data_IF_473420505437
#
_entry.id   IF_473420505437
#
_cell.length_a   1.000
_cell.length_b   1.000
_cell.length_c   1.000
_cell.angle_alpha   90.00
_cell.angle_beta   90.00
_cell.angle_gamma   90.00
#
_symmetry.space_group_name_H-M   'P 1'
#
loop_
_entity.id
_entity.type
_entity.pdbx_description
1 polymer ?
#
# COMPACT_ATOMS: atom_id res chain seq x y z
N UNK A 1 20.32 -22.15 20.93
CA UNK A 1 20.33 -20.74 20.44
C UNK A 1 19.40 -20.02 20.02
N UNK A 2 18.65 -19.46 20.17
CA UNK A 2 16.98 -18.90 20.06
C UNK A 2 17.26 -17.42 19.32
N UNK A 3 17.24 -17.68 17.99
CA UNK A 3 16.90 -16.20 17.51
C UNK A 3 16.02 -15.07 18.21
N UNK A 4 16.39 -13.53 18.95
CA UNK A 4 15.63 -12.65 19.78
C UNK A 4 15.67 -12.41 17.96
N UNK A 5 13.86 -12.39 18.43
CA UNK A 5 13.02 -11.64 17.42
C UNK A 5 13.17 -10.17 17.83
N UNK A 6 13.83 -8.83 16.52
CA UNK A 6 13.86 -7.92 17.29
C UNK A 6 12.65 -7.19 16.87
N UNK A 7 12.10 -7.22 18.35
CA UNK A 7 10.83 -6.43 17.76
C UNK A 7 10.80 -5.09 17.88
N UNK A 8 11.00 -4.27 16.46
CA UNK A 8 10.96 -2.97 16.33
C UNK A 8 9.67 -2.38 17.11
N UNK A 9 9.83 -1.15 17.82
CA UNK A 9 9.10 -0.68 18.95
C UNK A 9 8.08 0.29 18.01
N UNK A 10 6.59 0.17 18.00
CA UNK A 10 5.64 0.78 17.42
C UNK A 10 5.61 2.30 16.86
N UNK A 11 6.05 2.71 15.82
CA UNK A 11 6.10 4.46 15.41
C UNK A 11 4.78 5.06 15.52
N UNK A 12 4.82 5.82 16.38
CA UNK A 12 3.44 6.34 16.97
C UNK A 12 2.40 6.45 15.77
N UNK A 13 1.18 6.63 15.87
CA UNK A 13 0.22 7.18 14.68
C UNK A 13 0.66 8.50 13.97
N UNK A 14 1.51 8.19 12.64
CA UNK A 14 1.89 9.19 11.49
C UNK A 14 0.52 10.18 11.24
N UNK A 15 1.27 11.59 10.89
CA UNK A 15 -0.08 12.40 10.52
C UNK A 15 -0.48 12.27 9.07
N UNK A 16 -1.75 12.60 8.63
CA UNK A 16 -2.08 12.96 7.48
C UNK A 16 -0.87 13.24 6.44
N UNK A 17 -0.35 14.49 6.86
CA UNK A 17 0.75 15.21 6.30
C UNK A 17 2.01 14.29 6.07
N UNK A 18 2.26 13.78 6.69
CA UNK A 18 3.71 13.22 6.88
C UNK A 18 3.46 11.80 5.87
N UNK A 19 2.11 10.93 5.90
CA UNK A 19 2.11 9.92 4.63
C UNK A 19 1.81 10.39 3.54
N UNK A 20 1.25 11.62 3.46
CA UNK A 20 1.37 12.09 2.01
C UNK A 20 2.36 12.53 1.42
N UNK A 21 3.15 13.19 2.39
CA UNK A 21 4.83 13.49 1.87
C UNK A 21 5.33 12.48 1.43
N UNK A 22 5.38 10.46 2.49
CA UNK A 22 6.17 9.66 1.77
C UNK A 22 5.82 9.44 0.80
N UNK A 23 4.40 9.10 1.02
CA UNK A 23 3.97 8.59 -0.75
C UNK A 23 4.45 9.12 -1.98
N UNK A 24 4.39 10.99 -1.67
CA UNK A 24 4.65 11.56 -2.95
C UNK A 24 5.92 11.70 -3.29
N UNK A 25 6.85 11.70 -2.06
CA UNK A 25 8.20 11.07 -2.23
C UNK A 25 8.68 10.19 -3.54
N UNK A 26 8.13 9.05 -2.88
CA UNK A 26 7.97 7.56 -3.04
C UNK A 26 7.74 7.74 -4.83
N UNK A 27 6.44 8.44 -5.18
CA UNK A 27 5.81 8.05 -6.51
C UNK A 27 6.73 9.03 -7.22
N UNK A 28 6.80 10.14 -6.80
CA UNK A 28 8.04 10.97 -7.47
C UNK A 28 9.43 10.02 -7.58
N UNK A 29 9.68 9.67 -7.29
CA UNK A 29 10.99 9.01 -7.49
C UNK A 29 10.73 7.51 -8.25
N UNK A 30 9.57 6.97 -8.50
CA UNK A 30 9.27 6.00 -9.46
C UNK A 30 9.47 6.55 -10.79
N UNK A 31 9.08 7.74 -11.07
CA UNK A 31 8.93 8.52 -12.36
C UNK A 31 10.48 8.57 -12.51
N UNK A 32 11.64 8.81 -11.92
CA UNK A 32 12.85 8.56 -12.67
C UNK A 32 13.41 7.54 -13.10
N UNK A 33 12.37 6.03 -13.46
CA UNK A 33 12.46 5.35 -14.02
C UNK A 33 12.33 5.42 -14.86
N UNK A 34 12.41 4.35 -16.28
CA UNK A 34 11.51 4.28 -17.39
C UNK A 34 9.88 3.74 -17.09
N UNK A 35 9.24 4.31 -17.98
CA UNK A 35 7.68 3.59 -17.86
C UNK A 35 6.93 3.79 -16.90
N UNK A 36 6.99 4.94 -16.14
CA UNK A 36 6.64 5.69 -15.46
C UNK A 36 6.61 7.39 -15.73
N UNK A 37 6.00 7.75 -16.47
CA UNK A 37 6.01 9.91 -16.73
C UNK A 37 5.63 10.02 -15.36
N UNK A 38 6.35 11.62 -15.26
CA UNK A 38 5.54 12.96 -13.96
C UNK A 38 3.91 12.83 -14.26
N UNK A 39 3.40 12.87 -15.73
CA UNK A 39 2.04 13.18 -16.02
C UNK A 39 0.96 12.04 -15.72
N UNK A 40 1.79 10.89 -15.26
CA UNK A 40 1.04 9.85 -14.30
C UNK A 40 0.71 10.14 -13.05
N UNK A 41 1.47 10.75 -12.21
CA UNK A 41 1.04 10.85 -11.19
C UNK A 41 0.19 11.74 -11.31
N UNK A 42 -1.06 11.88 -10.34
CA UNK A 42 -1.83 12.58 -10.07
C UNK A 42 -1.54 13.35 -8.95
N UNK A 43 -1.50 14.32 -9.00
CA UNK A 43 -1.20 15.35 -7.21
C UNK A 43 -2.67 16.07 -6.84
N UNK A 44 -2.93 16.01 -5.62
CA UNK A 44 -4.25 16.06 -5.06
C UNK A 44 -4.39 18.48 -4.97
N UNK A 45 -5.20 18.23 -5.40
CA UNK A 45 -4.88 20.00 -4.41
C UNK A 45 -5.20 20.37 -3.58
N UNK A 46 -4.41 21.42 -3.10
CA UNK A 46 -3.96 22.40 -1.75
C UNK A 46 -5.11 21.44 -0.63
N UNK A 47 -6.18 21.37 -1.10
CA UNK A 47 -7.45 21.43 0.17
C UNK A 47 -7.41 20.28 -0.17
N UNK A 48 -7.23 18.73 -0.79
CA UNK A 48 -7.18 17.47 -1.27
C UNK A 48 -8.31 17.58 -2.72
N UNK A 49 -8.49 16.47 -2.94
CA UNK A 49 -9.66 15.88 -3.85
C UNK A 49 -10.62 16.39 -3.52
N UNK A 50 -12.24 16.70 -3.91
CA UNK A 50 -13.47 16.72 -3.60
C UNK A 50 -13.72 15.48 -2.73
N UNK A 51 -14.23 15.98 -1.10
CA UNK A 51 -14.45 14.88 -0.25
C UNK A 51 -15.92 13.82 -0.33
N UNK A 52 -16.61 14.33 -1.69
CA UNK A 52 -17.57 13.51 -2.15
C UNK A 52 -17.18 12.77 -3.24
N UNK A 53 -15.99 13.04 -3.61
CA UNK A 53 -15.32 11.70 -4.42
C UNK A 53 -14.80 10.77 -3.22
N UNK A 54 -14.52 10.83 -2.41
CA UNK A 54 -14.13 10.22 -1.38
C UNK A 54 -15.14 9.22 -0.63
N UNK A 55 -15.91 9.95 0.04
CA UNK A 55 -17.28 9.81 0.46
C UNK A 55 -17.99 8.32 0.18
N UNK A 56 -18.15 7.82 -0.94
CA UNK A 56 -18.70 6.37 -1.50
C UNK A 56 -17.58 5.37 -1.15
N UNK A 57 -16.58 5.67 -0.09
CA UNK A 57 -15.79 4.74 0.58
C UNK A 57 -16.17 4.21 1.57
N UNK A 58 -16.90 5.43 2.28
CA UNK A 58 -17.65 5.01 3.81
C UNK A 58 -18.79 4.28 3.60
N UNK A 59 -19.48 3.61 2.87
CA UNK A 59 -19.83 2.20 2.04
C UNK A 59 -19.16 1.08 2.57
N UNK A 60 -17.67 1.06 2.31
CA UNK A 60 -16.44 0.07 2.81
C UNK A 60 -16.32 -0.19 4.14
N UNK A 61 -17.20 0.63 5.12
CA UNK A 61 -16.35 1.11 6.39
C UNK A 61 -15.36 1.43 7.05
N UNK A 62 -14.57 2.26 6.18
CA UNK A 62 -13.70 2.75 6.52
C UNK A 62 -13.59 4.44 7.65
N UNK A 63 -12.60 4.60 8.37
CA UNK A 63 -12.66 5.86 8.72
C UNK A 63 -12.30 6.95 8.60
N UNK A 64 -13.16 7.63 9.20
CA UNK A 64 -12.78 9.47 8.67
C UNK A 64 -11.31 9.69 8.22
N UNK A 65 -10.49 9.22 9.27
CA UNK A 65 -9.09 9.39 9.34
C UNK A 65 -8.69 8.53 7.44
N UNK A 66 -8.78 7.51 7.61
CA UNK A 66 -8.67 6.58 6.37
C UNK A 66 -9.34 8.25 5.24
N UNK A 67 -10.80 8.18 5.19
CA UNK A 67 -11.12 9.11 4.27
C UNK A 67 -10.67 10.35 3.93
N UNK A 68 -10.39 10.70 5.03
CA UNK A 68 -9.63 12.32 4.64
C UNK A 68 -8.17 12.00 3.99
N UNK A 69 -7.29 11.21 4.55
CA UNK A 69 -6.18 10.70 3.58
C UNK A 69 -6.15 10.53 2.85
N UNK A 70 -7.34 9.51 2.08
CA UNK A 70 -7.03 9.28 0.16
C UNK A 70 -7.85 10.45 -0.22
N UNK A 71 -8.68 11.86 0.47
CA UNK A 71 -8.61 12.98 0.10
C UNK A 71 -7.48 13.57 -0.41
N UNK A 72 -6.09 13.05 -0.03
CA UNK A 72 -5.42 13.68 0.02
C UNK A 72 -3.92 13.23 -0.43
N UNK A 73 -4.19 11.69 -1.10
CA UNK A 73 -3.15 11.30 -1.20
C UNK A 73 -2.57 11.66 -2.85
N UNK A 74 -1.57 11.71 -3.22
CA UNK A 74 -1.20 11.29 -4.47
C UNK A 74 -1.88 9.42 -5.39
N UNK A 75 -2.00 9.83 -6.71
CA UNK A 75 -2.44 8.43 -7.08
C UNK A 75 -1.76 8.14 -8.70
N UNK A 76 -1.01 6.88 -8.78
CA UNK A 76 -0.46 6.59 -9.71
C UNK A 76 -1.90 6.25 -10.94
N UNK A 77 -2.23 6.81 -12.20
CA UNK A 77 -3.10 7.02 -13.42
C UNK A 77 -2.47 6.34 -14.14
N UNK A 78 -1.89 5.22 -14.53
CA UNK A 78 -1.45 4.52 -15.61
C UNK A 78 -2.16 2.87 -14.91
N UNK A 79 -3.25 2.75 -15.71
CA UNK A 79 -3.75 1.11 -15.35
C UNK A 79 -2.70 -0.05 -15.80
N UNK A 80 -1.93 0.29 -17.15
CA UNK A 80 -1.07 -0.41 -18.01
C UNK A 80 0.31 -0.87 -17.03
N UNK A 81 0.53 0.15 -15.90
CA UNK A 81 1.45 0.10 -15.35
C UNK A 81 1.63 -1.13 -14.07
N UNK A 82 2.23 -2.17 -13.64
CA UNK A 82 2.51 -2.60 -12.33
C UNK A 82 3.98 -2.03 -11.55
N UNK A 83 3.25 -2.43 -10.35
CA UNK A 83 5.01 -1.79 -10.00
C UNK A 83 5.62 -3.00 -9.37
N UNK A 84 4.61 -4.06 -9.44
CA UNK A 84 5.54 -5.13 -8.95
C UNK A 84 4.85 -6.27 -10.33
N UNK A 85 5.44 -7.30 -10.43
CA UNK A 85 4.52 -8.51 -11.50
C UNK A 85 3.09 -8.76 -10.55
N UNK A 86 2.43 -8.41 -11.21
CA UNK A 86 0.57 -8.77 -11.00
C UNK A 86 0.67 -7.67 -9.80
N UNK A 87 1.01 -6.59 -9.49
CA UNK A 87 0.62 -5.54 -8.55
C UNK A 87 0.05 -4.27 -9.29
N UNK A 88 -1.07 -3.85 -9.01
CA UNK A 88 -1.43 -2.74 -10.04
C UNK A 88 -1.75 -1.58 -8.79
N UNK A 89 -1.02 -0.16 -8.71
CA UNK A 89 -1.41 0.79 -8.20
C UNK A 89 -3.20 1.02 -8.24
N UNK A 90 -4.08 1.20 -6.76
CA UNK A 90 -5.23 1.65 -6.58
C UNK A 90 -5.22 2.89 -6.63
N UNK A 91 -6.00 3.55 -7.76
CA UNK A 91 -6.44 5.07 -7.96
C UNK A 91 -7.70 5.26 -7.41
N UNK A 92 -7.95 5.76 -6.20
CA UNK A 92 -8.81 5.42 -5.64
C UNK A 92 -10.39 6.98 -6.17
N UNK A 93 -9.50 7.75 -6.88
CA UNK A 93 -10.47 9.06 -7.31
C UNK A 93 -10.50 8.66 -8.74
N UNK A 94 -10.11 7.26 -9.13
CA UNK A 94 -10.50 6.97 -10.46
C UNK A 94 -11.90 6.55 -10.49
N UNK A 95 -12.10 7.10 -12.08
CA UNK A 95 -13.27 6.48 -13.18
C UNK A 95 -13.66 5.51 -12.51
N UNK A 96 -12.66 4.20 -12.67
CA UNK A 96 -13.24 3.12 -12.59
C UNK A 96 -13.28 2.46 -11.05
N UNK A 97 -12.77 3.00 -10.14
CA UNK A 97 -12.65 2.72 -8.81
C UNK A 97 -14.00 2.94 -8.39
N UNK A 98 -14.36 4.56 -8.64
CA UNK A 98 -15.53 5.10 -8.25
C UNK A 98 -16.88 4.34 -8.45
N UNK A 99 -17.15 4.25 -9.88
CA UNK A 99 -17.85 3.35 -10.68
C UNK A 99 -18.31 2.02 -9.92
N UNK A 100 -17.17 1.34 -9.52
CA UNK A 100 -17.08 -0.07 -9.32
C UNK A 100 -18.06 -0.26 -7.64
N UNK A 101 -17.68 0.94 -7.51
CA UNK A 101 -18.55 1.26 -5.70
C UNK A 101 -19.91 2.10 -5.73
N UNK A 102 -20.32 2.32 -7.00
CA UNK A 102 -21.59 2.90 -7.25
C UNK A 102 -22.45 2.27 -8.04
N UNK A 103 -21.87 0.90 -8.62
CA UNK A 103 -22.63 -0.59 -9.16
C UNK A 103 -23.71 -1.11 -8.02
N UNK A 104 -24.56 -1.66 -8.30
CA UNK A 104 -25.37 -2.49 -7.75
C UNK A 104 -24.38 -4.12 -7.71
N UNK A 105 -24.49 -4.34 -6.38
CA UNK A 105 -23.36 -5.38 -5.98
C UNK A 105 -22.36 -4.86 -5.87
N UNK A 106 -22.43 -3.79 -5.33
CA UNK A 106 -20.56 -2.92 -5.09
C UNK A 106 -19.72 -3.76 -3.88
N UNK A 107 -20.28 -4.75 -3.30
CA UNK A 107 -19.85 -5.95 -2.22
C UNK A 107 -19.25 -6.92 -2.77
N UNK A 108 -19.31 -7.31 -4.26
CA UNK A 108 -18.96 -8.03 -5.34
C UNK A 108 -17.61 -7.92 -5.53
N UNK A 109 -17.75 -6.35 -5.54
CA UNK A 109 -16.18 -5.08 -6.21
C UNK A 109 -14.76 -5.42 -5.29
N UNK A 110 -14.80 -5.61 -3.90
CA UNK A 110 -14.10 -5.49 -2.67
C UNK A 110 -12.85 -5.97 -3.60
N UNK A 111 -12.73 -7.33 -3.67
CA UNK A 111 -12.01 -7.46 -4.07
C UNK A 111 -10.88 -6.61 -5.23
N UNK A 112 -11.31 -5.55 -5.45
CA UNK A 112 -10.45 -4.77 -6.25
C UNK A 112 -9.45 -4.21 -5.43
N UNK A 113 -10.35 -3.77 -4.16
CA UNK A 113 -9.26 -2.93 -2.68
C UNK A 113 -8.83 -3.42 -2.12
N UNK A 114 -9.20 -4.91 -1.24
CA UNK A 114 -9.22 -5.53 -0.57
C UNK A 114 -8.90 -7.01 -1.17
N UNK A 115 -8.01 -7.80 -0.05
CA UNK A 115 -7.45 -9.46 -0.84
C UNK A 115 -8.72 -10.13 -0.42
N UNK A 116 -8.59 -10.83 -1.40
CA UNK A 116 -9.84 -11.91 -1.27
C UNK A 116 -10.32 -12.61 0.01
N UNK A 117 -11.34 -12.87 0.74
CA UNK A 117 -11.60 -13.35 1.49
C UNK A 117 -11.44 -12.89 3.13
N UNK A 118 -10.85 -11.49 2.61
CA UNK A 118 -10.54 -10.89 4.29
C UNK A 118 -10.99 -9.46 4.01
N UNK A 119 -11.42 -8.80 5.24
CA UNK A 119 -12.63 -7.75 5.47
C UNK A 119 -11.67 -6.68 6.11
N UNK A 120 -10.58 -6.29 5.71
CA UNK A 120 -10.00 -5.22 6.55
C UNK A 120 -10.47 -3.92 6.82
N UNK A 121 -10.18 -3.92 8.16
CA UNK A 121 -10.42 -3.18 9.75
C UNK A 121 -10.46 -1.95 8.53
N UNK A 122 -11.06 -0.99 9.59
CA UNK A 122 -12.06 0.59 9.35
C UNK A 122 -10.59 1.50 9.21
N UNK A 123 -9.56 1.63 9.65
CA UNK A 123 -8.30 1.86 9.92
C UNK A 123 -7.18 1.11 8.88
N UNK A 124 -7.95 0.74 7.93
CA UNK A 124 -6.80 -0.27 7.05
C UNK A 124 -7.29 -0.07 5.82
N UNK A 125 -5.80 0.03 4.87
CA UNK A 125 -6.43 0.45 3.10
C UNK A 125 -5.38 -0.25 2.34
N UNK A 126 -5.73 -0.36 1.33
CA UNK A 126 -4.66 -0.93 0.11
C UNK A 126 -4.25 -0.06 -0.80
N UNK A 127 -3.15 0.43 -1.03
CA UNK A 127 -2.24 0.92 -2.18
C UNK A 127 -2.39 0.07 -3.49
N UNK A 128 -2.36 -0.54 -3.41
CA UNK A 128 -2.02 -1.48 -4.65
C UNK A 128 -3.09 -3.09 -4.51
N UNK A 129 -3.56 -3.14 -5.38
CA UNK A 129 -4.45 -4.72 -6.14
C UNK A 129 -2.97 -5.53 -6.31
N UNK A 130 -3.44 -6.83 -5.62
CA UNK A 130 -2.45 -7.83 -5.72
C UNK A 130 -3.41 -8.67 -6.43
N UNK A 131 -3.34 -9.24 -7.27
CA UNK A 131 -3.77 -10.67 -7.71
C UNK A 131 -3.38 -11.68 -7.20
N UNK A 132 -2.90 -13.13 -7.39
CA UNK A 132 -2.22 -14.19 -7.91
C UNK A 132 -0.87 -14.09 -6.75
N UNK A 133 -0.44 -13.21 -7.10
CA UNK A 133 1.33 -13.32 -6.54
C UNK A 133 1.41 -11.88 -6.86
N UNK A 134 1.13 -10.77 -6.64
CA UNK A 134 0.55 -9.49 -6.61
C UNK A 134 0.57 -9.20 -4.93
N UNK A 135 1.24 -8.32 -4.53
CA UNK A 135 1.21 -7.53 -3.40
C UNK A 135 0.34 -6.61 -2.91
N UNK A 136 -0.30 -6.73 -1.98
CA UNK A 136 -1.44 -6.00 -0.93
C UNK A 136 -0.74 -5.16 -0.48
N UNK A 137 -0.45 -3.72 -0.59
CA UNK A 137 0.26 -3.06 0.46
C UNK A 137 -0.42 -2.62 1.24
N UNK A 138 -0.60 -3.05 2.38
CA UNK A 138 -1.86 -2.97 3.34
C UNK A 138 -1.15 -1.63 4.59
N UNK A 139 -2.27 -0.51 4.45
CA UNK A 139 -1.28 0.46 5.48
C UNK A 139 -2.47 0.69 6.72
N UNK A 140 -1.83 0.66 7.57
CA UNK A 140 -2.60 0.45 9.32
C UNK A 140 -2.35 1.74 9.26
N UNK A 141 -3.29 2.55 9.48
CA UNK A 141 -2.88 3.96 9.64
C UNK A 141 -3.38 4.47 11.48
N UNK A 142 -3.86 3.42 11.85
CA UNK A 142 -3.72 3.85 13.80
C UNK A 142 -2.70 2.96 13.90
N UNK A 143 -1.83 1.74 13.68
CA UNK A 143 -0.01 1.79 13.44
C UNK A 143 0.44 2.43 13.06
N UNK A 144 0.40 3.14 12.24
CA UNK A 144 1.60 3.63 11.59
C UNK A 144 2.60 2.97 10.54
N UNK A 145 1.63 1.56 10.39
CA UNK A 145 3.01 0.52 9.91
C UNK A 145 1.92 0.01 7.83
N UNK A 146 2.85 -0.78 7.32
CA UNK A 146 2.54 -1.14 6.45
C UNK A 146 2.70 -2.61 6.32
N UNK A 147 2.07 -3.62 6.13
CA UNK A 147 2.14 -4.73 5.33
C UNK A 147 2.05 -5.44 4.16
N UNK A 148 3.30 -5.76 3.59
CA UNK A 148 3.21 -6.65 2.03
C UNK A 148 3.16 -7.79 2.33
N UNK A 149 1.64 -7.80 2.09
CA UNK A 149 0.46 -9.10 1.49
C UNK A 149 0.61 -9.45 0.33
N UNK A 150 0.84 -10.84 0.04
CA UNK A 150 0.24 -11.54 -1.37
C UNK A 150 -0.41 -12.99 -0.92
N UNK A 151 -1.25 -13.12 -1.56
CA UNK A 151 -1.74 -14.40 -1.26
C UNK A 151 -1.52 -15.47 -1.76
N UNK A 152 -0.23 -15.94 -2.93
CA UNK A 152 0.24 -17.01 -3.61
C UNK A 152 1.50 -16.90 -3.58
N UNK A 153 1.81 -15.59 -3.11
CA UNK A 153 3.68 -15.19 -3.07
C UNK A 153 4.02 -14.25 -1.61
N UNK A 154 5.06 -13.74 -1.82
CA UNK A 154 5.11 -13.09 -0.71
C UNK A 154 6.15 -13.88 0.49
N UNK A 155 6.21 -12.79 1.62
CA UNK A 155 6.72 -13.29 2.74
C UNK A 155 5.87 -14.26 3.45
N UNK A 156 6.36 -15.07 4.02
CA UNK A 156 5.58 -16.09 5.15
C UNK A 156 5.03 -15.39 6.57
N UNK A 157 3.53 -15.98 6.69
CA UNK A 157 2.95 -15.15 7.92
C UNK A 157 4.31 -16.07 9.16
N UNK A 158 4.11 -14.97 10.41
CA UNK A 158 4.94 -14.59 11.40
C UNK A 158 4.14 -16.31 12.46
N UNK A 159 3.15 -16.65 11.44
CA UNK A 159 2.69 -18.29 12.38
C UNK A 159 1.68 -19.15 11.80
N UNK A 160 0.70 -20.13 12.29
CA UNK A 160 0.39 -20.95 11.92
C UNK A 160 -1.57 -20.76 12.39
N UNK A 161 -1.79 -19.29 12.37
CA UNK A 161 -3.14 -20.03 12.75
C UNK A 161 -3.86 -19.41 11.71
N UNK A 162 -5.40 -20.00 11.83
CA UNK A 162 -6.14 -20.00 10.81
C UNK A 162 -6.52 -18.24 10.58
N UNK A 163 -6.31 -18.04 9.32
CA UNK A 163 -6.18 -16.92 9.17
C UNK A 163 -7.61 -16.67 9.05
N UNK A 164 -8.24 -16.10 10.06
CA UNK A 164 -9.91 -15.11 9.40
C UNK A 164 -9.52 -13.86 8.48
N UNK A 165 -10.67 -13.06 9.15
CA UNK A 165 -11.03 -11.90 8.48
C UNK A 165 -9.59 -11.20 8.67
N UNK A 166 -8.86 -11.54 9.71
CA UNK A 166 -7.65 -10.55 10.00
C UNK A 166 -6.60 -10.90 10.01
N UNK A 167 -6.19 -12.17 8.96
CA UNK A 167 -5.20 -12.79 8.76
C UNK A 167 -3.81 -12.23 8.09
N UNK A 168 -4.12 -11.00 7.71
CA UNK A 168 -2.92 -10.15 7.03
C UNK A 168 -2.48 -9.72 8.17
N UNK A 169 -2.78 -9.74 9.58
CA UNK A 169 -1.92 -9.47 10.65
C UNK A 169 -0.87 -9.95 11.23
N UNK A 170 -1.04 -11.97 10.52
CA UNK A 170 -0.10 -12.92 10.85
C UNK A 170 1.59 -12.15 9.95
N UNK A 171 1.46 -11.30 8.98
CA UNK A 171 2.31 -10.70 8.39
C UNK A 171 3.50 -9.68 8.42
N UNK A 172 4.63 -10.15 8.22
CA UNK A 172 5.41 -9.19 8.61
C UNK A 172 5.53 -7.42 8.14
N UNK A 173 4.84 -6.49 9.27
CA UNK A 173 4.84 -5.19 9.25
C UNK A 173 5.80 -4.76 9.65
N UNK A 174 5.83 -3.50 8.91
CA UNK A 174 7.12 -2.43 9.35
C UNK A 174 6.28 -0.84 9.36
N UNK A 175 7.20 0.25 9.86
CA UNK A 175 6.63 1.59 9.66
C UNK A 175 6.50 2.22 8.51
N UNK A 176 5.71 2.67 7.96
CA UNK A 176 5.03 3.28 6.69
C UNK A 176 6.55 4.09 6.20
N UNK A 177 7.03 4.74 6.78
CA UNK A 177 8.53 5.34 6.02
C UNK A 177 9.49 4.48 5.52
N UNK A 178 9.85 3.20 6.82
CA UNK A 178 10.99 2.70 6.58
C UNK A 178 10.73 1.54 5.25
N UNK A 179 9.36 1.31 5.29
CA UNK A 179 9.04 0.53 3.85
C UNK A 179 9.14 1.45 2.60
N UNK A 180 8.91 2.36 2.33
CA UNK A 180 9.37 3.39 1.74
C UNK A 180 10.60 3.20 1.42
N UNK A 181 11.25 3.93 2.11
CA UNK A 181 12.83 4.01 2.42
C UNK A 181 13.56 2.67 1.71
N UNK A 182 13.40 1.70 2.25
CA UNK A 182 14.11 0.59 1.66
C UNK A 182 13.55 0.27 0.12
N UNK A 183 12.18 0.52 0.06
CA UNK A 183 11.98 0.20 -1.90
C UNK A 183 13.01 1.24 -2.65
N UNK A 184 13.16 2.54 -2.21
CA UNK A 184 13.79 3.43 -2.70
C UNK A 184 15.59 2.84 -2.83
N UNK A 185 16.04 2.61 -1.62
CA UNK A 185 17.38 1.47 -1.76
C UNK A 185 17.71 0.58 -2.39
N UNK A 186 16.33 -0.54 -2.38
CA UNK A 186 16.20 -1.37 -3.54
C UNK A 186 16.64 -1.22 -5.07
N UNK A 187 15.89 -0.06 -5.53
CA UNK A 187 15.57 0.15 -6.32
C UNK A 187 16.31 0.84 -7.12
N UNK A 188 17.39 1.75 -6.57
CA UNK A 188 18.89 2.49 -5.92
C UNK A 188 19.89 1.72 -6.53
N UNK A 189 19.95 0.51 -6.65
CA UNK A 189 21.08 -0.41 -6.20
C UNK A 189 22.38 -0.50 -5.16
N UNK A 190 21.37 0.70 -3.81
CA UNK A 190 22.10 0.96 -2.73
C UNK A 190 22.49 -0.36 -2.21
N UNK A 191 21.41 -1.19 -1.74
CA UNK A 191 21.46 -2.69 -1.29
C UNK A 191 22.33 -3.53 -2.10
N UNK A 192 22.68 -3.54 -3.27
CA UNK A 192 23.40 -4.09 -4.25
C UNK A 192 25.07 -4.18 -3.52
N UNK A 193 25.36 -2.43 -3.44
CA UNK A 193 26.87 -2.21 -2.79
C UNK A 193 26.98 -2.84 -1.68
N UNK A 194 26.20 -3.66 -0.36
CA UNK A 194 26.61 -3.83 0.65
C UNK A 194 26.95 -5.33 0.83
N UNK A 195 26.64 -5.87 -0.54
CA UNK A 195 26.88 -7.40 -0.26
C UNK A 195 28.13 -8.16 -1.16
N UNK A 196 29.13 -6.93 -1.90
CA UNK A 196 30.68 -7.08 -2.57
C UNK A 196 31.64 -7.39 -1.80
N UNK A 197 31.30 -8.32 -0.61
CA UNK A 197 32.46 -9.01 -0.11
C UNK A 197 32.42 -10.54 -0.43
N UNK A 198 32.43 -11.31 -1.46
CA UNK A 198 32.60 -12.05 -1.94
C UNK A 198 33.38 -11.99 -2.49
N UNK A 199 34.92 -12.46 -2.29
CA UNK A 199 36.49 -12.70 -2.58
C UNK A 199 36.48 -12.53 -4.47
N UNK A 200 37.46 -11.98 -4.42
CA UNK A 200 37.98 -11.70 -5.76
C UNK A 200 39.48 -12.59 -5.52
N UNK A 201 39.24 -13.76 -6.23
CA UNK A 201 40.87 -14.57 -6.77
C UNK A 201 40.69 -16.01 -5.55
#
# INVERSE_FOLDING_TARGET
MAESSTSIPPTGPLSRDEIVAIVTNFYTFLTTYPFLLPEHIKTPPASGWPSSTVDIWRKMGKSEAVLDLLAHLPYIDASYWDWFSDTKPINYIGRLPLRRLNEFRWEDKRSHFEPFSMKLSKDVFSLTEGYNYGKWLLVDLKAGTITDYSMLGGPSPDGEEEAGDEGWRLYPTVPIKQFFDACIDKMSGASIGKNRNYVRV
#
